data_IF_858559441652
#
_entry.id   IF_858559441652
#
_cell.length_a   1.000
_cell.length_b   1.000
_cell.length_c   1.000
_cell.angle_alpha   90.00
_cell.angle_beta   90.00
_cell.angle_gamma   90.00
#
_symmetry.space_group_name_H-M   'P 1'
#
loop_
_entity.id
_entity.type
_entity.pdbx_description
1 polymer ?
#
# COMPACT_ATOMS: atom_id res chain seq x y z
N UNK A 1 -34.40 -29.01 37.37
CA UNK A 1 -33.54 -29.06 36.25
C UNK A 1 -34.02 -28.13 35.12
N UNK A 2 -33.95 -27.04 34.77
CA UNK A 2 -34.44 -26.46 33.38
C UNK A 2 -33.96 -25.34 33.19
N UNK A 3 -33.30 -24.85 32.50
CA UNK A 3 -31.82 -24.44 32.22
C UNK A 3 -31.78 -22.85 32.06
N UNK A 4 -30.74 -22.43 32.62
CA UNK A 4 -29.78 -21.01 32.45
C UNK A 4 -30.77 -19.96 31.83
N UNK A 5 -31.30 -18.81 32.15
CA UNK A 5 -31.66 -17.90 31.54
C UNK A 5 -30.17 -16.66 31.88
N UNK A 6 -29.37 -17.04 31.17
CA UNK A 6 -27.34 -16.16 31.16
C UNK A 6 -28.62 -15.31 29.90
N UNK A 7 -27.65 -13.85 30.08
CA UNK A 7 -27.78 -12.46 28.97
C UNK A 7 -28.65 -11.89 28.48
N UNK A 8 -28.66 -11.19 28.60
CA UNK A 8 -29.64 -9.61 27.67
C UNK A 8 -29.65 -8.35 28.42
N UNK A 9 -28.23 -8.11 28.65
CA UNK A 9 -27.94 -6.35 28.76
C UNK A 9 -28.57 -5.45 28.36
N UNK A 10 -29.13 -4.47 28.56
CA UNK A 10 -30.06 -3.53 28.16
C UNK A 10 -28.94 -2.70 27.28
N UNK A 11 -28.99 -3.07 25.78
CA UNK A 11 -28.16 -2.01 25.00
C UNK A 11 -29.23 -0.87 24.97
N UNK A 12 -28.79 0.60 25.44
CA UNK A 12 -29.30 1.82 25.09
C UNK A 12 -28.75 2.08 23.91
N UNK A 13 -29.61 2.39 22.91
CA UNK A 13 -29.74 2.53 21.39
C UNK A 13 -29.48 4.40 21.31
N UNK A 14 -28.51 4.70 21.50
CA UNK A 14 -28.18 6.30 21.05
C UNK A 14 -28.09 6.26 19.82
N UNK A 15 -28.82 7.35 19.47
CA UNK A 15 -29.22 7.85 18.03
C UNK A 15 -27.94 8.63 17.63
N UNK A 16 -27.10 8.84 17.03
CA UNK A 16 -26.22 9.34 16.68
C UNK A 16 -26.74 10.29 15.28
N UNK A 17 -27.29 10.77 14.93
CA UNK A 17 -27.46 11.80 14.00
C UNK A 17 -26.51 12.98 13.43
N UNK A 18 -25.14 12.28 12.87
CA UNK A 18 -24.53 13.87 12.14
C UNK A 18 -23.29 13.59 12.84
N UNK A 19 -22.21 13.29 12.00
CA UNK A 19 -21.50 13.66 12.40
C UNK A 19 -20.47 13.01 10.61
N UNK A 20 -21.27 13.77 9.16
CA UNK A 20 -20.64 13.40 8.16
C UNK A 20 -19.19 13.69 7.94
N UNK A 21 -17.89 12.86 8.87
CA UNK A 21 -16.41 12.86 8.52
C UNK A 21 -16.39 13.87 7.39
N UNK A 22 -15.67 15.10 7.32
CA UNK A 22 -15.09 15.04 5.58
C UNK A 22 -14.54 14.02 5.38
N UNK A 23 -14.60 13.82 4.02
CA UNK A 23 -13.90 12.33 3.59
C UNK A 23 -12.52 13.65 3.15
N UNK A 24 -11.18 13.28 3.98
CA UNK A 24 -10.01 13.85 3.66
C UNK A 24 -9.38 12.78 2.44
N UNK A 25 -9.48 14.02 1.22
CA UNK A 25 -8.93 12.97 0.19
C UNK A 25 -7.43 12.77 0.01
N UNK A 26 -6.66 12.70 1.20
CA UNK A 26 -5.31 12.61 1.77
C UNK A 26 -5.40 11.93 3.24
N UNK A 27 -5.51 11.00 4.05
CA UNK A 27 -5.94 10.35 5.00
C UNK A 27 -3.52 10.74 5.27
N UNK A 28 -3.30 11.23 6.48
CA UNK A 28 -2.07 11.06 6.63
C UNK A 28 -1.43 9.77 6.39
N UNK A 29 -0.35 10.04 5.47
CA UNK A 29 0.40 8.44 5.21
C UNK A 29 0.90 7.84 6.11
N UNK A 30 0.27 6.79 6.62
CA UNK A 30 0.78 6.26 8.00
C UNK A 30 2.34 5.21 8.17
N UNK A 31 2.84 6.14 6.49
CA UNK A 31 4.44 5.71 6.04
C UNK A 31 5.25 6.66 6.02
N UNK A 32 4.46 8.27 6.50
CA UNK A 32 5.45 9.19 6.33
C UNK A 32 6.56 9.48 6.97
N UNK A 33 6.90 8.44 8.39
CA UNK A 33 7.73 8.33 8.83
C UNK A 33 8.88 7.19 8.71
N UNK A 34 8.58 6.56 7.03
CA UNK A 34 9.34 5.55 6.58
C UNK A 34 10.71 6.34 6.11
N UNK A 35 11.28 7.51 6.21
CA UNK A 35 12.64 7.54 5.62
C UNK A 35 13.44 6.93 5.72
N UNK A 36 14.67 6.46 4.67
CA UNK A 36 16.04 6.13 4.50
C UNK A 36 16.92 7.42 4.64
N UNK A 37 17.67 7.67 5.34
CA UNK A 37 18.83 8.89 5.27
C UNK A 37 19.68 8.43 4.70
N UNK A 38 19.69 7.43 3.51
CA UNK A 38 20.40 6.86 2.41
C UNK A 38 20.95 8.02 1.58
N UNK A 39 21.98 8.17 1.63
CA UNK A 39 22.78 9.02 0.27
C UNK A 39 22.27 8.83 -0.98
N UNK A 40 21.01 9.62 -1.46
CA UNK A 40 20.28 9.22 -2.53
C UNK A 40 21.54 9.62 -3.70
N UNK A 41 21.69 8.20 -4.21
CA UNK A 41 22.91 8.53 -5.27
C UNK A 41 22.92 8.99 -6.67
N UNK A 42 21.15 9.18 -6.76
CA UNK A 42 21.05 10.04 -8.21
C UNK A 42 19.74 10.29 -8.16
N UNK A 43 19.20 11.55 -7.76
CA UNK A 43 18.66 12.54 -7.53
C UNK A 43 17.18 12.54 -8.43
N UNK A 44 16.17 12.49 -8.04
CA UNK A 44 14.76 12.26 -9.00
C UNK A 44 14.59 13.63 -10.29
N UNK A 45 14.95 12.76 -11.18
CA UNK A 45 14.94 13.38 -12.63
C UNK A 45 16.36 13.08 -13.38
N UNK A 46 17.33 13.13 -12.59
CA UNK A 46 18.54 13.18 -13.19
C UNK A 46 18.97 12.28 -13.82
N UNK A 47 20.17 12.60 -14.97
CA UNK A 47 20.48 11.75 -15.94
C UNK A 47 20.83 10.37 -15.88
N UNK A 48 21.29 10.21 -14.42
CA UNK A 48 22.69 9.14 -13.84
C UNK A 48 21.06 8.29 -13.24
N UNK A 49 20.23 8.84 -12.77
CA UNK A 49 19.08 7.58 -12.67
C UNK A 49 17.96 7.19 -13.98
N UNK A 50 18.04 7.75 -14.88
CA UNK A 50 17.56 7.71 -16.10
C UNK A 50 18.34 6.72 -16.78
N UNK A 51 19.82 6.69 -16.75
CA UNK A 51 20.33 5.54 -17.36
C UNK A 51 20.79 4.29 -16.49
N UNK A 52 20.41 4.30 -15.53
CA UNK A 52 20.23 3.26 -14.72
C UNK A 52 18.99 2.35 -15.00
N UNK A 53 17.82 2.73 -14.22
CA UNK A 53 16.60 2.32 -15.29
C UNK A 53 17.04 1.56 -16.60
N UNK A 54 17.54 2.69 -17.76
CA UNK A 54 17.17 2.00 -18.97
C UNK A 54 18.55 1.10 -18.86
N UNK A 55 19.59 0.95 -18.47
CA UNK A 55 20.24 -0.21 -18.16
C UNK A 55 19.74 -1.27 -17.58
N UNK A 56 19.25 -1.33 -15.77
CA UNK A 56 18.57 -2.01 -16.20
C UNK A 56 17.36 -2.72 -16.54
N UNK A 57 16.06 -2.59 -17.74
CA UNK A 57 15.88 -2.68 -18.25
C UNK A 57 16.25 -3.60 -19.77
N UNK A 58 16.99 -3.27 -20.04
CA UNK A 58 18.05 -4.12 -21.34
C UNK A 58 18.98 -4.94 -20.60
N UNK A 59 18.97 -4.80 -19.08
CA UNK A 59 19.78 -6.50 -18.51
C UNK A 59 18.75 -7.33 -18.52
N UNK A 60 17.33 -7.13 -17.78
CA UNK A 60 16.44 -7.72 -17.53
C UNK A 60 15.70 -8.20 -19.02
N UNK A 61 15.70 -7.77 -20.00
CA UNK A 61 15.22 -8.37 -21.32
C UNK A 61 16.46 -9.59 -21.85
N UNK A 62 17.54 -8.94 -21.99
CA UNK A 62 18.93 -9.67 -21.86
C UNK A 62 18.41 -10.99 -21.61
N UNK A 63 18.25 -11.47 -20.30
CA UNK A 63 17.97 -12.69 -19.52
C UNK A 63 16.59 -13.60 -20.37
N UNK A 64 15.71 -12.55 -20.50
CA UNK A 64 14.20 -13.40 -21.22
C UNK A 64 14.82 -13.84 -22.40
N UNK A 65 14.06 -15.32 -22.86
CA UNK A 65 14.41 -16.37 -24.14
C UNK A 65 13.88 -15.33 -25.16
N UNK A 66 14.60 -15.33 -26.17
CA UNK A 66 13.90 -14.69 -27.54
C UNK A 66 12.43 -14.89 -28.22
N UNK A 67 11.77 -15.45 -27.38
CA UNK A 67 10.82 -16.05 -28.02
C UNK A 67 9.82 -16.36 -26.71
N UNK A 68 8.53 -16.54 -26.35
CA UNK A 68 7.71 -17.10 -25.49
C UNK A 68 8.05 -18.44 -25.57
N UNK A 69 8.42 -19.12 -25.26
CA UNK A 69 8.84 -20.59 -24.91
C UNK A 69 7.02 -20.92 -24.37
N UNK A 70 6.12 -21.17 -25.14
CA UNK A 70 5.03 -21.34 -25.31
C UNK A 70 5.46 -23.29 -25.55
N UNK A 71 5.82 -23.66 -24.33
CA UNK A 71 5.56 -25.12 -23.97
C UNK A 71 4.83 -25.14 -23.44
N UNK A 72 3.23 -25.64 -23.70
CA UNK A 72 2.10 -26.33 -23.38
C UNK A 72 1.29 -26.53 -24.26
#
# INVERSE_FOLDING_TARGET
MIMKVLSGGAIVVGVAVGLSGTATADPPSPFGSLGCSCQETAPAGSPALTQKIDRGIRQGLSGLPSSPVFDQ
#
